data_IF_733550019734
#
_entry.id   IF_733550019734
#
_cell.length_a   1.000
_cell.length_b   1.000
_cell.length_c   1.000
_cell.angle_alpha   90.00
_cell.angle_beta   90.00
_cell.angle_gamma   90.00
#
_symmetry.space_group_name_H-M   'P 1'
#
loop_
_entity.id
_entity.type
_entity.pdbx_description
1 polymer ?
#
# COMPACT_ATOMS: atom_id res chain seq x y z
N UNK A 1 -12.24 -28.93 38.99
CA UNK A 1 -12.14 -29.08 38.43
C UNK A 1 -12.48 -28.25 37.20
N UNK A 2 -11.48 -27.79 36.05
CA UNK A 2 -11.83 -27.23 35.32
C UNK A 2 -12.79 -27.77 34.50
N UNK A 3 -14.07 -27.45 33.88
CA UNK A 3 -14.86 -27.66 32.92
C UNK A 3 -14.44 -27.31 31.74
N UNK A 4 -13.90 -28.29 30.80
CA UNK A 4 -13.83 -28.23 29.34
C UNK A 4 -15.50 -28.00 28.72
N UNK A 5 -15.64 -26.74 28.47
CA UNK A 5 -16.82 -26.26 28.07
C UNK A 5 -16.86 -26.41 26.20
N UNK A 6 -16.69 -27.71 25.66
CA UNK A 6 -16.82 -28.12 24.22
C UNK A 6 -17.77 -27.30 23.48
N UNK A 7 -17.51 -26.37 22.83
CA UNK A 7 -18.31 -25.52 21.72
C UNK A 7 -18.59 -26.58 20.25
N UNK A 8 -19.40 -27.64 20.27
CA UNK A 8 -19.54 -28.59 19.48
C UNK A 8 -20.46 -27.79 18.58
N UNK A 9 -19.41 -27.98 17.19
CA UNK A 9 -20.43 -27.81 15.57
C UNK A 9 -21.54 -28.92 15.58
N UNK A 10 -22.51 -28.34 15.66
CA UNK A 10 -23.55 -29.11 15.30
C UNK A 10 -23.77 -30.36 14.17
N UNK A 11 -23.72 -31.81 14.50
CA UNK A 11 -23.08 -32.42 13.38
C UNK A 11 -21.82 -32.88 13.52
N UNK A 12 -20.85 -32.79 14.36
CA UNK A 12 -19.41 -32.63 14.32
C UNK A 12 -19.73 -34.23 15.22
N UNK A 13 -18.67 -35.60 14.87
CA UNK A 13 -18.41 -36.77 15.39
C UNK A 13 -17.58 -35.99 16.45
N UNK A 14 -17.14 -36.83 17.72
CA UNK A 14 -16.44 -36.40 18.83
C UNK A 14 -14.96 -36.82 18.28
N UNK A 15 -13.84 -36.05 18.51
CA UNK A 15 -13.00 -36.28 17.85
C UNK A 15 -12.43 -36.00 16.63
N UNK A 16 -13.69 -35.55 15.59
CA UNK A 16 -12.81 -35.44 14.36
C UNK A 16 -13.42 -33.90 14.23
N UNK A 17 -12.40 -33.28 13.87
CA UNK A 17 -12.31 -31.57 13.56
C UNK A 17 -12.46 -31.69 12.06
N UNK A 18 -13.72 -30.87 11.84
CA UNK A 18 -13.95 -30.53 10.17
C UNK A 18 -12.78 -29.85 9.59
N UNK A 19 -12.43 -28.97 10.10
CA UNK A 19 -11.36 -27.88 9.35
C UNK A 19 -10.21 -28.14 10.04
N UNK A 20 -9.56 -28.23 10.75
CA UNK A 20 -8.12 -28.48 11.43
C UNK A 20 -7.90 -29.88 11.76
N UNK A 21 -6.84 -30.66 11.55
CA UNK A 21 -6.16 -31.84 12.02
C UNK A 21 -5.91 -31.26 12.64
N UNK A 22 -5.09 -32.69 13.93
CA UNK A 22 -4.59 -32.56 15.33
C UNK A 22 -3.59 -31.93 15.56
N UNK A 23 -2.43 -31.89 14.50
CA UNK A 23 -1.46 -31.32 14.83
C UNK A 23 -1.91 -29.33 14.27
N UNK A 24 -2.98 -28.95 14.26
CA UNK A 24 -3.30 -28.02 14.08
C UNK A 24 -3.68 -27.17 12.40
N UNK A 25 -2.87 -27.89 11.57
CA UNK A 25 -2.87 -27.46 10.53
C UNK A 25 -4.49 -27.51 9.87
N UNK A 26 -5.13 -27.05 8.71
CA UNK A 26 -6.55 -26.96 7.72
C UNK A 26 -6.24 -28.08 7.30
N UNK A 27 -7.11 -29.05 7.43
CA UNK A 27 -7.97 -30.14 6.51
C UNK A 27 -8.21 -29.15 5.05
N UNK A 28 -8.28 -30.32 3.93
CA UNK A 28 -9.04 -29.90 2.74
C UNK A 28 -9.99 -28.93 3.00
N UNK A 29 -10.86 -29.37 3.46
CA UNK A 29 -12.34 -28.97 3.84
C UNK A 29 -11.92 -27.03 4.74
N UNK A 30 -11.17 -27.55 5.45
CA UNK A 30 -10.75 -26.04 6.18
C UNK A 30 -10.14 -24.77 5.02
N UNK A 31 -9.05 -25.79 4.22
CA UNK A 31 -8.58 -25.21 2.87
C UNK A 31 -9.57 -24.42 2.09
N UNK A 32 -10.38 -25.44 1.57
CA UNK A 32 -11.23 -24.54 0.93
C UNK A 32 -12.34 -23.15 1.11
N UNK A 33 -12.87 -23.75 2.47
CA UNK A 33 -13.43 -22.54 3.38
C UNK A 33 -12.55 -21.45 3.52
N UNK A 34 -11.24 -21.65 4.00
CA UNK A 34 -10.14 -20.31 4.11
C UNK A 34 -10.03 -19.67 2.86
N UNK A 35 -10.33 -20.45 1.61
CA UNK A 35 -10.25 -19.95 0.40
C UNK A 35 -11.47 -19.22 -0.39
N UNK A 36 -12.36 -19.60 0.37
CA UNK A 36 -13.55 -19.37 -0.04
C UNK A 36 -13.99 -17.53 0.50
N UNK A 37 -13.20 -17.50 1.95
CA UNK A 37 -13.33 -16.78 2.58
C UNK A 37 -12.43 -15.26 2.09
N UNK A 38 -11.21 -15.95 2.04
CA UNK A 38 -10.63 -14.85 1.42
C UNK A 38 -10.47 -14.37 0.36
N UNK A 39 -11.53 -15.31 -0.84
CA UNK A 39 -12.20 -14.88 -2.24
C UNK A 39 -13.08 -13.46 -2.02
N UNK A 40 -13.65 -13.64 -0.74
CA UNK A 40 -14.78 -12.97 -0.36
C UNK A 40 -14.43 -11.76 -0.02
N UNK A 41 -13.20 -11.77 1.08
CA UNK A 41 -13.17 -10.44 1.36
C UNK A 41 -12.01 -9.40 0.27
N UNK A 42 -11.18 -10.29 -0.66
CA UNK A 42 -10.83 -9.47 -1.78
C UNK A 42 -11.49 -9.21 -2.36
N UNK A 43 -13.00 -9.49 -2.94
CA UNK A 43 -13.92 -8.73 -3.21
C UNK A 43 -14.63 -7.80 -3.13
N UNK A 44 -14.63 -7.68 -1.77
CA UNK A 44 -14.91 -6.63 -0.87
C UNK A 44 -14.33 -5.17 -0.62
N UNK A 45 -12.46 -6.14 -0.73
CA UNK A 45 -11.06 -5.27 -0.97
C UNK A 45 -11.50 -4.01 -2.25
N UNK A 46 -11.33 -5.25 -3.21
CA UNK A 46 -11.35 -4.39 -4.71
C UNK A 46 -12.55 -3.36 -4.86
N UNK A 47 -13.86 -3.71 -4.32
CA UNK A 47 -14.68 -2.61 -4.53
C UNK A 47 -14.50 -1.10 -3.63
N UNK A 48 -14.22 -1.69 -2.85
CA UNK A 48 -13.96 -0.52 -1.34
C UNK A 48 -12.72 0.50 -2.38
N UNK A 49 -11.41 -0.54 -3.04
CA UNK A 49 -10.67 0.55 -3.36
C UNK A 49 -10.96 1.05 -4.75
N UNK A 50 -11.98 0.40 -5.49
CA UNK A 50 -12.14 1.15 -6.93
C UNK A 50 -13.18 2.65 -6.28
N UNK A 51 -13.87 2.53 -4.86
CA UNK A 51 -14.76 3.76 -4.78
C UNK A 51 -13.59 4.80 -4.43
N UNK A 52 -12.80 4.48 -3.12
CA UNK A 52 -11.92 5.54 -2.14
C UNK A 52 -10.85 5.89 -2.81
N UNK A 53 -10.03 4.68 -3.73
CA UNK A 53 -8.67 5.23 -4.50
C UNK A 53 -8.48 6.84 -4.25
N UNK A 54 -9.26 7.73 -5.32
CA UNK A 54 -9.50 9.02 -4.98
C UNK A 54 -9.35 9.77 -3.74
N UNK A 55 -10.21 9.54 -2.54
CA UNK A 55 -9.97 10.00 -1.50
C UNK A 55 -8.88 9.75 -1.10
N UNK A 56 -8.27 8.56 -1.18
CA UNK A 56 -7.01 8.68 -0.59
C UNK A 56 -5.84 8.97 -1.41
N UNK A 57 -6.34 9.20 -2.66
CA UNK A 57 -5.23 10.39 -3.14
C UNK A 57 -5.16 11.57 -2.97
N UNK A 58 -6.45 12.51 -2.87
CA UNK A 58 -6.58 13.43 -2.70
C UNK A 58 -6.11 14.00 -1.09
N UNK A 59 -6.18 13.03 0.09
CA UNK A 59 -5.89 13.02 1.24
C UNK A 59 -4.36 13.22 0.83
N UNK A 60 -3.95 12.20 0.48
CA UNK A 60 -2.48 12.31 0.39
C UNK A 60 -1.55 13.34 -0.57
N UNK A 61 -1.94 14.38 -1.43
CA UNK A 61 -1.78 15.61 -1.73
C UNK A 61 -2.05 16.68 -1.03
N UNK A 62 -3.20 16.55 -0.20
CA UNK A 62 -3.19 17.75 0.89
C UNK A 62 -1.98 17.41 2.29
N UNK A 63 -1.57 16.19 2.21
CA UNK A 63 -0.67 16.42 3.37
C UNK A 63 0.56 16.18 2.94
N UNK A 64 0.54 15.73 1.79
CA UNK A 64 2.25 16.59 0.94
C UNK A 64 2.19 17.90 0.58
N UNK A 65 1.35 18.46 0.49
CA UNK A 65 1.47 20.06 0.22
C UNK A 65 1.55 20.40 1.70
N UNK A 66 1.06 20.11 2.58
CA UNK A 66 1.03 20.65 4.00
C UNK A 66 2.30 20.55 4.46
N UNK A 67 2.97 19.46 4.63
CA UNK A 67 4.15 18.57 5.43
C UNK A 67 5.39 18.50 5.10
N UNK A 68 5.16 18.62 3.65
CA UNK A 68 6.62 17.27 2.83
C UNK A 68 7.20 18.57 1.86
N UNK A 69 6.29 18.96 0.95
CA UNK A 69 6.78 19.95 -0.82
C UNK A 69 7.62 20.78 0.38
N UNK A 70 6.85 21.85 1.62
CA UNK A 70 7.62 22.93 1.88
C UNK A 70 8.88 22.82 2.22
N UNK A 71 9.72 21.60 3.04
CA UNK A 71 10.51 21.04 3.52
C UNK A 71 11.25 20.71 2.63
N UNK A 72 11.04 19.79 1.74
CA UNK A 72 12.07 19.64 1.00
C UNK A 72 11.98 20.58 -0.30
N UNK A 73 11.44 21.73 -0.60
CA UNK A 73 11.41 22.74 -1.45
C UNK A 73 13.04 23.99 0.12
N UNK A 74 12.23 24.12 0.89
CA UNK A 74 13.32 24.62 2.31
C UNK A 74 14.58 24.18 1.90
N UNK A 75 14.96 22.90 1.97
CA UNK A 75 16.26 21.69 1.61
C UNK A 75 16.98 22.15 0.38
N UNK A 76 16.43 22.49 -0.75
CA UNK A 76 16.72 22.83 -2.16
C UNK A 76 16.60 24.30 -2.24
N UNK A 77 16.21 24.95 -1.50
CA UNK A 77 16.04 26.66 -1.59
C UNK A 77 17.42 27.50 -2.47
N UNK A 78 18.52 27.03 -2.00
CA UNK A 78 20.06 27.22 -2.23
C UNK A 78 20.24 27.34 -3.98
N UNK A 79 19.75 26.20 -4.28
CA UNK A 79 20.28 25.96 -5.86
C UNK A 79 19.09 26.56 -6.80
N UNK A 80 19.91 27.03 -8.05
CA UNK A 80 18.77 27.82 -9.27
C UNK A 80 19.10 26.39 -10.27
N UNK A 81 17.22 25.62 -10.28
CA UNK A 81 17.22 24.64 -11.12
C UNK A 81 17.04 25.55 -13.02
N UNK A 82 17.08 26.56 -12.90
CA UNK A 82 16.95 27.06 -14.20
C UNK A 82 17.77 26.38 -15.22
N UNK A 83 19.06 26.41 -15.28
CA UNK A 83 19.87 25.59 -15.98
C UNK A 83 20.30 24.08 -16.08
N UNK A 84 19.86 23.39 -17.30
CA UNK A 84 20.11 22.21 -17.38
C UNK A 84 21.05 21.67 -17.53
N UNK A 85 21.81 22.64 -18.14
CA UNK A 85 23.31 22.20 -18.87
C UNK A 85 24.07 22.50 -17.74
N UNK A 86 24.29 22.72 -16.30
CA UNK A 86 25.20 22.70 -15.61
C UNK A 86 25.16 21.11 -14.94
N UNK A 87 26.48 20.40 -14.82
CA UNK A 87 26.51 19.21 -14.51
C UNK A 87 26.69 19.07 -13.15
N UNK A 88 26.97 20.07 -12.54
CA UNK A 88 26.21 20.04 -11.43
C UNK A 88 25.29 20.23 -10.06
N UNK A 89 24.39 21.20 -11.04
CA UNK A 89 22.90 21.16 -10.68
C UNK A 89 21.86 20.25 -11.64
N UNK A 90 22.41 19.38 -12.49
CA UNK A 90 21.63 17.94 -13.12
C UNK A 90 22.06 17.17 -11.92
N UNK A 91 23.21 16.54 -10.90
CA UNK A 91 22.92 15.97 -10.27
C UNK A 91 22.23 16.26 -8.88
N UNK A 92 22.67 17.84 -8.48
CA UNK A 92 20.89 17.96 -7.59
C UNK A 92 19.82 17.64 -8.04
N UNK A 93 19.57 18.13 -9.00
CA UNK A 93 18.40 18.53 -9.53
C UNK A 93 17.68 17.31 -9.55
N UNK A 94 18.34 15.86 -10.02
CA UNK A 94 18.47 14.53 -9.99
C UNK A 94 17.52 13.95 -8.55
N UNK A 95 18.56 14.33 -7.49
CA UNK A 95 18.26 14.13 -5.95
C UNK A 95 17.34 14.92 -5.87
N UNK A 96 16.93 16.04 -6.11
CA UNK A 96 15.44 16.37 -5.59
C UNK A 96 14.32 15.76 -5.94
N UNK A 97 14.52 15.61 -7.31
CA UNK A 97 13.41 14.36 -7.97
C UNK A 97 13.09 13.33 -7.11
N UNK A 98 14.19 12.94 -7.64
CA UNK A 98 13.74 10.88 -6.37
C UNK A 98 13.63 11.41 -5.08
N UNK A 99 13.49 12.21 -4.48
CA UNK A 99 13.32 12.83 -2.75
C UNK A 99 11.85 12.81 -3.03
N UNK A 100 11.25 14.15 -4.20
CA UNK A 100 10.42 13.97 -4.29
C UNK A 100 9.42 13.14 -4.28
N UNK A 101 9.59 12.37 -5.58
CA UNK A 101 8.77 10.89 -6.00
C UNK A 101 9.18 9.45 -4.70
N UNK A 102 9.78 10.00 -4.28
CA UNK A 102 9.96 8.46 -3.23
C UNK A 102 9.20 8.85 -1.54
N UNK A 103 9.49 10.32 -1.56
CA UNK A 103 8.77 10.92 -0.50
C UNK A 103 7.29 11.12 -1.06
N UNK A 104 6.51 11.35 -1.90
CA UNK A 104 4.97 11.15 -2.42
C UNK A 104 4.64 9.86 -2.25
N UNK A 105 5.31 8.85 -2.92
CA UNK A 105 4.89 8.03 -3.15
C UNK A 105 4.79 7.39 -2.20
N UNK A 106 5.41 7.47 -0.55
CA UNK A 106 5.59 6.82 0.37
C UNK A 106 4.44 7.34 1.17
N UNK A 107 4.22 8.60 1.18
CA UNK A 107 3.09 9.35 1.77
C UNK A 107 1.36 8.69 1.20
N UNK A 108 1.34 8.46 0.09
CA UNK A 108 0.29 7.92 -1.07
C UNK A 108 0.05 6.76 -0.55
N UNK A 109 1.35 5.67 -0.48
CA UNK A 109 0.73 4.49 -0.30
C UNK A 109 0.37 3.87 1.44
N UNK A 110 0.82 5.19 2.14
CA UNK A 110 0.51 5.28 3.71
C UNK A 110 -0.89 5.51 3.55
N UNK A 111 -1.62 6.50 2.44
CA UNK A 111 -3.26 6.83 2.90
C UNK A 111 -3.92 6.02 2.05
N UNK A 112 -3.57 4.95 1.52
CA UNK A 112 -4.02 3.65 0.97
C UNK A 112 -4.31 2.74 1.97
N UNK A 113 -3.28 2.59 2.18
CA UNK A 113 -3.50 1.49 3.91
C UNK A 113 -4.27 2.06 4.96
N UNK A 114 -4.50 3.66 4.90
CA UNK A 114 -5.27 4.20 5.92
C UNK A 114 -6.87 4.24 5.64
N UNK A 115 -7.06 4.41 4.22
CA UNK A 115 -8.34 4.19 3.28
C UNK A 115 -8.39 2.80 3.21
N UNK A 116 -8.19 1.61 2.73
CA UNK A 116 -8.27 0.75 2.28
C UNK A 116 -8.27 -0.01 2.89
N UNK A 117 -7.10 -0.34 4.06
CA UNK A 117 -6.62 -1.14 4.61
C UNK A 117 -5.56 -2.22 3.41
N UNK A 118 -5.02 -3.82 4.02
CA UNK A 118 -4.30 -4.14 3.32
C UNK A 118 -5.16 -5.19 2.55
N UNK A 119 -4.61 -5.80 1.57
CA UNK A 119 -5.51 -6.76 0.60
C UNK A 119 -5.60 -7.46 0.92
N UNK A 120 -6.61 -8.82 1.87
CA UNK A 120 -6.19 -10.04 2.11
C UNK A 120 -5.35 -11.05 1.50
N UNK A 121 -5.34 -11.01 0.24
CA UNK A 121 -4.59 -12.11 -0.45
C UNK A 121 -2.86 -11.44 -0.60
N UNK A 122 -2.69 -10.14 -0.77
CA UNK A 122 -1.54 -9.35 -1.08
C UNK A 122 -1.39 -8.59 -0.42
N UNK A 123 -0.78 -7.71 0.69
CA UNK A 123 -0.45 -7.35 1.38
C UNK A 123 0.27 -5.96 0.31
N UNK A 124 0.92 -6.58 -0.32
CA UNK A 124 1.54 -5.09 -1.29
C UNK A 124 0.57 -4.60 -2.28
N UNK A 125 -0.58 -5.46 -2.45
CA UNK A 125 -1.83 -5.11 -3.71
C UNK A 125 -1.87 -3.27 -3.84
N UNK A 126 -2.09 -2.58 -2.53
CA UNK A 126 -1.56 -1.29 -2.64
C UNK A 126 -0.74 -0.41 -3.75
N UNK A 127 0.15 -1.11 -3.89
CA UNK A 127 1.33 -0.70 -4.67
C UNK A 127 1.08 -0.63 -6.21
N UNK A 128 0.10 -1.45 -6.17
CA UNK A 128 -0.39 -1.61 -8.03
C UNK A 128 -1.71 -0.61 -8.39
N UNK A 129 -1.80 0.33 -7.10
CA UNK A 129 -2.69 1.64 -7.35
C UNK A 129 -1.95 2.66 -7.64
N UNK A 130 -2.64 3.60 -8.45
CA UNK A 130 -2.08 4.68 -8.98
C UNK A 130 -0.92 5.50 -8.27
N UNK A 131 0.45 5.47 -8.88
CA UNK A 131 1.28 5.84 -7.81
C UNK A 131 1.86 6.89 -8.67
N UNK A 132 2.72 8.48 -8.01
CA UNK A 132 3.15 9.43 -8.88
C UNK A 132 4.20 8.73 -10.09
N UNK A 133 4.50 9.30 -11.23
CA UNK A 133 5.47 9.29 -11.80
C UNK A 133 7.09 8.96 -11.47
N UNK A 134 7.66 8.15 -11.85
CA UNK A 134 8.99 8.08 -11.53
C UNK A 134 9.78 8.97 -11.47
N UNK A 135 10.86 8.99 -10.77
CA UNK A 135 11.99 10.39 -10.82
C UNK A 135 12.76 9.98 -12.19
N UNK A 136 13.08 9.36 -12.81
CA UNK A 136 13.68 9.45 -14.21
C UNK A 136 12.73 10.17 -15.56
N UNK A 137 11.99 9.93 -15.18
CA UNK A 137 11.09 10.26 -16.24
C UNK A 137 10.87 11.89 -15.73
N UNK A 138 10.70 12.22 -14.91
CA UNK A 138 10.26 14.38 -14.41
C UNK A 138 11.81 14.64 -14.64
N UNK A 139 13.08 13.73 -14.39
CA UNK A 139 14.13 14.38 -14.60
C UNK A 139 14.32 14.41 -16.20
N UNK A 140 14.27 13.48 -17.44
CA UNK A 140 14.43 13.64 -18.30
C UNK A 140 13.60 15.13 -19.03
N UNK A 141 12.01 15.37 -18.52
CA UNK A 141 11.50 16.14 -18.62
C UNK A 141 12.08 17.64 -18.81
N UNK A 142 12.85 17.66 -17.32
CA UNK A 142 13.58 18.96 -17.09
C UNK A 142 14.81 19.11 -18.12
N UNK A 143 15.60 18.29 -18.56
CA UNK A 143 16.65 18.28 -19.01
C UNK A 143 16.28 18.74 -20.42
N UNK A 144 15.45 18.69 -21.43
CA UNK A 144 14.35 18.87 -22.82
C UNK A 144 13.58 19.91 -22.61
N UNK A 145 13.17 20.50 -21.39
CA UNK A 145 12.42 22.09 -21.61
C UNK A 145 13.89 23.08 -21.45
#
# INVERSE_FOLDING_TARGET
>A
MRELYHYGVKGMKWGVRRYQNADGTLTSKGKARQAKQTKKAQKKWDKNARKNWVKSYNKAVDYSNNNFIDKLNEKYKDYDFSDPTDKKIQKVYKRYVEEYVNGFNSILEKSYREVLGDRPDDPGAVRSLPFYSDANSLYQEWLND
#
